data_IF_575361982719
#
_entry.id   IF_575361982719
#
_cell.length_a   1.000
_cell.length_b   1.000
_cell.length_c   1.000
_cell.angle_alpha   90.00
_cell.angle_beta   90.00
_cell.angle_gamma   90.00
#
_symmetry.space_group_name_H-M   'P 1'
#
loop_
_entity.id
_entity.type
_entity.pdbx_description
1 polymer ?
#
# COMPACT_ATOMS: atom_id res chain seq x y z
N UNK A 1 17.83 -12.15 -15.42
CA UNK A 1 17.04 -12.58 -14.89
C UNK A 1 15.93 -11.72 -14.68
N UNK A 2 14.64 -11.37 -15.26
CA UNK A 2 13.70 -9.87 -14.71
C UNK A 2 13.70 -9.63 -13.98
N UNK A 3 13.65 -7.86 -13.61
CA UNK A 3 13.19 -7.86 -12.08
C UNK A 3 11.71 -7.49 -12.11
N UNK A 4 10.88 -7.87 -11.37
CA UNK A 4 9.62 -8.12 -11.17
C UNK A 4 9.27 -6.80 -10.71
N UNK A 5 8.27 -6.12 -11.33
CA UNK A 5 7.78 -4.86 -11.35
C UNK A 5 6.14 -5.16 -11.04
N UNK A 6 5.74 -5.53 -9.88
CA UNK A 6 3.88 -5.38 -10.15
C UNK A 6 3.39 -5.15 -8.59
N UNK A 7 2.22 -5.00 -8.61
CA UNK A 7 1.91 -4.40 -7.12
C UNK A 7 2.26 -5.10 -6.09
N UNK A 8 2.30 -6.63 -6.25
CA UNK A 8 2.91 -7.14 -4.80
C UNK A 8 4.47 -7.09 -4.58
N UNK A 9 4.94 -6.97 -5.25
CA UNK A 9 6.79 -5.98 -5.39
C UNK A 9 6.94 -4.57 -4.85
N UNK A 10 5.52 -4.18 -5.12
CA UNK A 10 5.31 -2.75 -4.59
C UNK A 10 5.31 -2.57 -3.11
N UNK A 11 4.63 -3.43 -2.44
CA UNK A 11 4.25 -3.64 -1.13
C UNK A 11 5.11 -4.31 -0.36
N UNK A 12 5.68 -4.60 -0.97
CA UNK A 12 7.32 -6.11 -0.28
C UNK A 12 7.64 -4.97 0.65
N UNK A 13 7.95 -3.95 0.82
CA UNK A 13 8.75 -3.46 1.30
C UNK A 13 7.93 -2.16 2.54
N UNK A 14 8.22 -2.53 3.69
CA UNK A 14 7.45 -1.60 4.84
C UNK A 14 7.78 -0.02 4.44
N UNK A 15 8.77 0.48 4.12
CA UNK A 15 8.77 1.86 3.64
C UNK A 15 8.68 2.11 2.59
N UNK A 16 7.71 1.28 1.63
CA UNK A 16 7.12 1.40 0.53
C UNK A 16 5.67 1.43 0.74
N UNK A 17 5.72 0.74 1.59
CA UNK A 17 3.96 0.94 2.10
C UNK A 17 3.61 2.15 3.04
N UNK A 18 4.63 2.70 3.55
CA UNK A 18 4.50 3.73 4.26
C UNK A 18 4.64 4.93 3.31
N UNK A 19 5.63 5.22 2.51
CA UNK A 19 5.34 6.29 1.10
C UNK A 19 3.82 6.00 0.71
N UNK A 20 3.36 4.80 0.07
CA UNK A 20 2.34 5.02 -0.47
C UNK A 20 1.25 4.99 0.73
N UNK A 21 0.87 5.10 1.95
CA UNK A 21 -0.05 5.42 2.85
C UNK A 21 0.19 6.87 2.97
N UNK A 22 0.89 7.42 3.25
CA UNK A 22 1.32 9.31 2.89
C UNK A 22 0.87 9.97 1.65
N UNK A 23 1.15 9.16 1.22
CA UNK A 23 1.05 9.96 -0.55
C UNK A 23 -0.91 9.97 -1.36
N UNK A 24 -1.07 8.52 -0.70
CA UNK A 24 -2.48 8.14 -0.43
C UNK A 24 -3.72 9.76 -0.22
N UNK A 25 -3.30 10.31 0.76
CA UNK A 25 -3.63 11.63 1.46
C UNK A 25 -3.59 12.66 0.59
N UNK A 26 -2.43 12.78 0.22
CA UNK A 26 -1.91 14.50 -1.05
C UNK A 26 -0.92 13.83 -1.63
N UNK A 27 -0.62 14.42 -3.23
CA UNK A 27 0.47 14.19 -3.43
C UNK A 27 1.73 15.08 -2.74
N UNK A 28 2.83 14.52 -3.37
CA UNK A 28 4.20 15.00 -2.27
C UNK A 28 5.13 14.97 -3.31
N UNK A 29 6.12 16.25 -2.98
CA UNK A 29 7.27 16.05 -3.83
C UNK A 29 8.34 15.05 -3.08
N UNK A 30 9.73 14.43 -3.49
CA UNK A 30 10.38 13.48 -3.19
C UNK A 30 10.95 13.88 -1.32
N UNK A 31 11.41 15.36 -1.78
CA UNK A 31 11.65 15.82 -0.28
C UNK A 31 10.77 16.00 0.39
N UNK A 32 9.54 16.56 0.47
CA UNK A 32 8.07 16.25 1.38
C UNK A 32 7.88 15.06 1.98
N UNK A 33 7.77 13.88 1.31
CA UNK A 33 7.96 12.79 1.62
C UNK A 33 9.15 12.12 2.51
N UNK A 34 10.69 12.62 2.30
CA UNK A 34 11.40 12.27 3.04
C UNK A 34 11.66 12.72 4.47
N UNK A 35 10.73 14.08 4.88
CA UNK A 35 10.59 14.92 5.72
C UNK A 35 9.81 13.80 7.19
N UNK A 36 8.92 12.60 6.15
CA UNK A 36 8.56 12.03 7.08
C UNK A 36 9.27 10.60 7.64
N UNK A 37 10.12 10.15 6.94
CA UNK A 37 11.26 9.29 7.63
C UNK A 37 12.97 9.58 7.99
N UNK A 38 13.53 8.95 8.27
CA UNK A 38 14.67 8.80 9.18
C UNK A 38 15.54 8.58 7.85
N UNK A 39 15.89 8.88 6.71
CA UNK A 39 16.62 8.43 5.62
C UNK A 39 16.50 9.30 5.12
N UNK A 40 17.60 9.29 3.43
CA UNK A 40 17.96 10.35 3.10
C UNK A 40 17.13 10.75 1.91
N UNK A 41 16.78 11.76 1.07
CA UNK A 41 15.98 11.72 -0.18
C UNK A 41 16.58 11.14 -1.42
N UNK A 42 17.84 10.58 -1.57
CA UNK A 42 18.21 9.40 -2.28
C UNK A 42 17.88 7.96 -2.32
N UNK A 43 17.57 7.63 -1.00
CA UNK A 43 16.76 6.22 -0.72
C UNK A 43 15.32 6.25 -0.93
N UNK A 44 14.77 7.58 -0.44
CA UNK A 44 13.56 7.82 -1.09
C UNK A 44 12.87 7.58 -2.64
N UNK A 45 13.63 7.90 -3.27
CA UNK A 45 13.67 8.07 -4.87
C UNK A 45 13.97 7.17 -5.33
N UNK A 46 14.97 6.33 -4.51
CA UNK A 46 15.17 4.76 -5.18
C UNK A 46 13.62 4.22 -4.52
N UNK A 47 12.81 4.26 -3.96
CA UNK A 47 11.97 3.57 -3.57
C UNK A 47 10.77 3.97 -4.17
N UNK A 48 10.63 5.50 -4.57
CA UNK A 48 9.62 6.25 -5.71
C UNK A 48 9.86 5.49 -7.31
N UNK A 49 11.25 5.41 -6.99
CA UNK A 49 11.64 4.42 -8.66
C UNK A 49 10.81 3.31 -9.22
N UNK A 50 10.94 2.48 -7.88
CA UNK A 50 10.61 1.13 -7.83
C UNK A 50 9.09 0.99 -7.70
N UNK A 51 8.13 2.16 -6.80
CA UNK A 51 6.73 2.25 -7.07
C UNK A 51 6.01 2.67 -8.16
N UNK A 52 7.03 3.40 -9.33
CA UNK A 52 6.54 4.17 -10.55
C UNK A 52 6.79 2.65 -11.86
N UNK A 53 7.87 2.30 -11.54
CA UNK A 53 8.09 0.93 -12.29
C UNK A 53 6.69 0.12 -12.11
N UNK A 54 6.32 0.26 -10.97
CA UNK A 54 5.13 -0.24 -10.45
C UNK A 54 3.72 -0.47 -11.19
N UNK A 55 3.92 0.66 -11.69
CA UNK A 55 2.82 1.61 -11.89
C UNK A 55 1.62 2.61 -11.01
N UNK A 56 1.94 2.01 -9.22
CA UNK A 56 1.34 2.06 -8.31
C UNK A 56 0.97 3.31 -8.13
N UNK A 57 2.26 4.04 -8.57
CA UNK A 57 2.46 5.91 -8.08
C UNK A 57 2.77 6.56 -9.40
N UNK A 58 2.04 7.79 -9.94
CA UNK A 58 2.23 8.65 -11.04
C UNK A 58 2.63 9.18 -10.73
N UNK A 59 3.29 10.31 -11.77
CA UNK A 59 4.38 11.51 -11.56
C UNK A 59 3.31 12.84 -11.79
N UNK A 60 3.32 13.78 -11.30
CA UNK A 60 2.80 15.02 -11.87
C UNK A 60 3.68 16.19 -11.46
N UNK A 61 4.14 17.03 -12.46
CA UNK A 61 5.09 18.04 -12.69
C UNK A 61 3.87 19.31 -12.37
N UNK A 62 4.68 20.29 -11.56
CA UNK A 62 3.96 21.48 -11.44
C UNK A 62 5.33 22.50 -11.54
N UNK A 63 5.63 23.17 -12.00
CA UNK A 63 6.47 24.05 -12.18
C UNK A 63 7.82 23.25 -12.37
N UNK A 64 8.70 23.48 -11.43
CA UNK A 64 10.22 22.99 -10.99
C UNK A 64 9.95 21.93 -10.65
N UNK A 65 8.82 21.22 -9.72
CA UNK A 65 8.54 20.10 -8.85
C UNK A 65 8.03 18.99 -9.69
N UNK A 66 8.28 17.55 -9.44
CA UNK A 66 7.35 16.89 -9.32
C UNK A 66 6.79 16.15 -8.42
N UNK A 67 5.82 15.87 -8.57
CA UNK A 67 4.87 15.30 -7.20
C UNK A 67 4.48 14.08 -7.53
N UNK A 68 4.52 13.32 -6.72
CA UNK A 68 4.04 11.71 -6.51
C UNK A 68 2.73 11.20 -6.23
N UNK A 69 1.88 10.96 -6.72
CA UNK A 69 0.54 10.62 -6.47
C UNK A 69 0.31 8.66 -6.49
N UNK A 70 -0.39 8.68 -5.75
CA UNK A 70 -1.17 7.27 -6.10
C UNK A 70 -1.93 7.00 -6.95
N UNK A 71 -1.81 5.64 -7.70
CA UNK A 71 -2.40 5.47 -8.90
C UNK A 71 -3.56 4.30 -7.80
N UNK A 72 -4.83 4.62 -7.83
CA UNK A 72 -5.73 3.59 -7.16
C UNK A 72 -5.84 3.03 -7.92
N UNK A 73 -6.32 2.94 -9.55
CA UNK A 73 -6.14 1.75 -10.09
C UNK A 73 -5.95 0.33 -9.74
N UNK A 74 -4.22 0.66 -9.66
CA UNK A 74 -3.66 -0.21 -9.77
C UNK A 74 -3.82 -1.33 -8.25
N UNK A 75 -4.33 -0.46 -7.29
CA UNK A 75 -4.64 -0.89 -5.81
C UNK A 75 -6.05 -2.08 -6.10
N UNK A 76 -6.39 -1.94 -6.96
CA UNK A 76 -8.10 -2.82 -7.36
C UNK A 76 -7.56 -4.40 -7.78
N UNK A 77 -6.24 -4.29 -8.31
CA UNK A 77 -6.07 -5.98 -8.31
C UNK A 77 -5.14 -6.48 -7.21
N UNK A 78 -4.84 -5.57 -5.84
CA UNK A 78 -4.49 -6.06 -5.12
C UNK A 78 -5.99 -6.69 -4.40
N UNK A 79 -7.21 -5.75 -4.34
CA UNK A 79 -8.36 -6.13 -3.72
C UNK A 79 -8.72 -7.06 -4.48
N UNK A 80 -8.88 -7.75 -5.24
CA UNK A 80 -9.22 -8.01 -6.25
C UNK A 80 -8.33 -10.20 -5.44
N UNK A 81 -7.38 -10.18 -5.82
CA UNK A 81 -6.71 -11.15 -5.10
C UNK A 81 -6.88 -10.94 -3.76
N UNK A 82 -7.51 -10.12 -3.00
CA UNK A 82 -7.62 -10.50 -1.11
C UNK A 82 -8.96 -10.66 -0.84
N UNK A 83 -9.90 -10.36 -2.04
CA UNK A 83 -10.92 -10.84 -1.97
C UNK A 83 -11.75 -12.39 -2.02
N UNK A 84 -10.39 -13.50 -2.79
CA UNK A 84 -10.89 -14.84 -2.62
C UNK A 84 -10.26 -15.38 -1.12
N UNK A 85 -9.73 -14.65 -0.19
CA UNK A 85 -9.50 -15.31 0.97
C UNK A 85 -10.42 -14.27 2.01
N UNK A 86 -11.13 -12.79 1.74
CA UNK A 86 -11.75 -12.72 2.47
C UNK A 86 -13.16 -13.29 3.05
N UNK A 87 -13.88 -14.00 2.18
CA UNK A 87 -14.56 -14.95 2.72
C UNK A 87 -14.73 -15.85 3.53
N UNK A 88 -12.79 -16.62 3.37
CA UNK A 88 -12.35 -17.21 4.32
C UNK A 88 -12.34 -16.47 6.06
N UNK A 89 -11.66 -15.58 6.01
CA UNK A 89 -11.45 -14.84 7.19
C UNK A 89 -12.67 -14.48 7.51
N UNK A 90 -13.95 -13.74 6.65
CA UNK A 90 -14.72 -13.35 7.33
C UNK A 90 -15.98 -14.56 8.28
N UNK A 91 -15.58 -15.68 7.66
CA UNK A 91 -16.14 -16.85 7.97
C UNK A 91 -15.21 -17.62 9.59
N UNK A 92 -14.52 -17.11 9.32
CA UNK A 92 -13.99 -17.66 10.74
C UNK A 92 -14.27 -16.63 11.98
N UNK A 93 -14.23 -15.40 11.56
CA UNK A 93 -14.68 -14.60 12.48
C UNK A 93 -16.15 -14.80 12.96
N UNK A 94 -17.05 -14.99 11.78
CA UNK A 94 -18.30 -15.55 12.38
C UNK A 94 -18.32 -16.63 13.08
N UNK A 95 -17.62 -17.73 12.62
CA UNK A 95 -17.55 -18.92 13.87
C UNK A 95 -17.27 -18.73 15.03
N UNK A 96 -15.73 -17.53 15.33
CA UNK A 96 -15.58 -17.28 16.76
C UNK A 96 -17.01 -16.52 17.40
N UNK A 97 -17.62 -15.69 17.12
CA UNK A 97 -18.73 -14.90 17.49
C UNK A 97 -19.95 -15.95 17.75
N UNK A 98 -20.32 -16.87 17.23
CA UNK A 98 -21.17 -17.51 17.54
C UNK A 98 -20.71 -18.94 18.54
N UNK A 99 -19.13 -19.04 18.50
CA UNK A 99 -19.12 -20.05 19.94
C UNK A 99 -19.25 -18.69 21.17
N UNK A 100 -18.64 -17.74 20.59
CA UNK A 100 -18.65 -17.12 22.16
C UNK A 100 -20.33 -16.07 22.43
N UNK A 101 -21.22 -16.66 21.61
CA UNK A 101 -22.40 -16.20 22.00
C UNK A 101 -22.62 -17.34 22.96
N UNK A 102 -22.54 -18.54 22.20
CA UNK A 102 -23.28 -20.02 23.11
C UNK A 102 -22.24 -20.43 24.66
N UNK A 103 -21.11 -19.69 24.52
CA UNK A 103 -20.74 -19.49 25.73
C UNK A 103 -20.99 -18.67 27.01
N UNK A 104 -21.55 -17.52 26.37
CA UNK A 104 -22.42 -16.66 27.32
C UNK A 104 -23.98 -17.04 27.82
N UNK A 105 -24.31 -17.57 26.40
CA UNK A 105 -25.90 -18.24 27.01
C UNK A 105 -25.68 -19.25 28.08
N UNK A 106 -25.17 -20.27 28.14
CA UNK A 106 -24.67 -21.61 28.87
C UNK A 106 -24.40 -20.72 30.54
N UNK A 107 -24.13 -19.78 30.95
CA UNK A 107 -24.00 -19.24 32.35
C UNK A 107 -25.33 -19.29 32.95
#
# INVERSE_FOLDING_TARGET
>A
MEVRRDIYQAIADPTRRAIISIIALQAMTPNAIAEHFDTSRQAISKHLKILTECELVGQKQNGREIYYQLEASKMQELDKWLQQFRTIWENKFNELDTILETLKKEK
#
